data_IF_576436854576
#
_entry.id   IF_576436854576
#
_cell.length_a   1.000
_cell.length_b   1.000
_cell.length_c   1.000
_cell.angle_alpha   90.00
_cell.angle_beta   90.00
_cell.angle_gamma   90.00
#
_symmetry.space_group_name_H-M   'P 1'
#
loop_
_entity.id
_entity.type
_entity.pdbx_description
1 polymer ?
#
# COMPACT_ATOMS: atom_id res chain seq x y z
N UNK A 1 -1.67 -6.53 7.40
CA UNK A 1 -2.16 -7.73 6.72
C UNK A 1 -3.57 -8.16 7.51
N UNK A 2 -4.53 -8.98 6.83
CA UNK A 2 -5.58 -9.58 7.68
C UNK A 2 -5.19 -11.22 7.42
N UNK A 3 -5.87 -11.28 8.54
CA UNK A 3 -5.90 -13.07 8.71
C UNK A 3 -6.37 -14.00 7.66
N UNK A 4 -5.67 -15.06 7.08
CA UNK A 4 -6.49 -15.54 6.05
C UNK A 4 -7.51 -16.16 5.91
N UNK A 5 -8.46 -15.99 7.17
CA UNK A 5 -9.74 -16.65 6.94
C UNK A 5 -10.62 -15.57 7.04
N UNK A 6 -10.26 -13.90 6.52
CA UNK A 6 -10.78 -13.37 6.15
C UNK A 6 -10.01 -11.88 5.03
N UNK A 7 -9.24 -12.96 4.41
CA UNK A 7 -8.77 -12.41 3.20
C UNK A 7 -9.59 -13.05 1.79
N UNK A 8 -10.00 -12.50 0.45
CA UNK A 8 -10.87 -12.54 -0.41
C UNK A 8 -12.02 -12.55 -0.17
N UNK A 9 -12.29 -11.54 0.65
CA UNK A 9 -13.73 -10.90 1.28
C UNK A 9 -13.98 -9.71 1.21
N UNK A 10 -13.00 -8.95 0.54
CA UNK A 10 -13.33 -7.34 -0.25
C UNK A 10 -13.07 -6.66 1.20
N UNK A 11 -12.94 -7.23 2.42
CA UNK A 11 -12.54 -6.70 3.82
C UNK A 11 -11.66 -5.39 3.52
N UNK A 12 -10.35 -6.55 3.16
CA UNK A 12 -8.65 -5.06 2.93
C UNK A 12 -9.58 -4.05 2.10
N UNK A 13 -10.51 -3.93 1.41
CA UNK A 13 -10.68 -3.16 0.29
C UNK A 13 -11.51 -2.22 0.56
N UNK A 14 -12.71 -2.47 1.45
CA UNK A 14 -13.76 -1.94 2.70
C UNK A 14 -12.83 -0.83 3.73
N UNK A 15 -11.99 -1.66 4.62
CA UNK A 15 -10.94 -0.65 5.18
C UNK A 15 -10.16 0.22 4.58
N UNK A 16 -9.76 0.14 3.47
CA UNK A 16 -8.49 1.10 3.25
C UNK A 16 -9.48 2.11 2.51
N UNK A 17 -10.30 1.93 1.97
CA UNK A 17 -11.71 2.74 1.43
C UNK A 17 -11.94 3.80 2.67
N UNK A 18 -12.09 3.58 3.89
CA UNK A 18 -13.16 4.22 5.45
C UNK A 18 -11.60 4.96 5.28
N UNK A 19 -10.28 4.16 5.94
CA UNK A 19 -8.99 5.04 5.80
C UNK A 19 -8.50 6.08 4.76
N UNK A 20 -8.77 6.14 3.44
CA UNK A 20 -8.84 7.11 3.07
C UNK A 20 -9.67 8.29 3.10
N UNK A 21 -11.10 8.00 3.24
CA UNK A 21 -12.00 8.88 3.61
C UNK A 21 -12.14 9.34 5.29
N UNK A 22 -11.35 8.94 5.40
CA UNK A 22 -10.50 9.57 7.17
C UNK A 22 -9.81 10.71 6.51
N UNK A 23 -8.35 10.11 6.20
CA UNK A 23 -7.46 10.97 5.53
C UNK A 23 -7.66 11.78 4.94
N UNK A 24 -9.01 11.84 4.01
CA UNK A 24 -9.11 13.18 2.95
C UNK A 24 -9.78 14.22 3.84
N UNK A 25 -9.77 13.97 5.32
CA UNK A 25 -10.71 14.98 5.94
C UNK A 25 -9.46 15.49 6.79
N UNK A 26 -8.43 14.98 7.15
CA UNK A 26 -7.02 16.03 7.66
C UNK A 26 -6.60 17.08 6.73
N UNK A 27 -6.30 18.14 7.71
CA UNK A 27 -6.10 19.46 7.17
C UNK A 27 -4.71 19.17 6.63
N UNK A 28 -4.31 19.92 5.57
CA UNK A 28 -3.28 19.73 4.83
C UNK A 28 -2.55 18.14 3.80
N UNK A 29 -3.45 17.56 4.03
CA UNK A 29 -3.19 15.82 3.22
C UNK A 29 -3.02 16.23 1.66
N UNK A 30 -2.10 15.90 1.15
CA UNK A 30 -2.33 16.00 -0.12
C UNK A 30 -1.89 15.30 -0.91
N UNK A 31 -1.04 14.11 -0.56
CA UNK A 31 -1.02 12.63 -1.44
C UNK A 31 -0.45 11.71 -0.05
N UNK A 32 -1.11 10.50 -0.03
CA UNK A 32 -0.78 9.49 0.56
C UNK A 32 -0.09 8.49 -0.20
N UNK A 33 0.97 7.51 0.22
CA UNK A 33 1.41 7.13 -0.34
C UNK A 33 2.01 6.10 0.19
N UNK A 34 1.68 4.64 -0.31
CA UNK A 34 2.03 3.00 0.05
C UNK A 34 3.09 2.54 -0.61
N UNK A 35 4.20 1.73 0.25
CA UNK A 35 4.93 0.83 0.31
C UNK A 35 4.33 -0.71 0.41
N UNK A 36 4.74 -1.62 -0.86
CA UNK A 36 4.49 -2.88 -0.66
C UNK A 36 5.78 -3.87 -1.31
N UNK A 37 5.88 -4.85 -0.62
CA UNK A 37 6.73 -5.95 -1.59
C UNK A 37 6.71 -5.95 -2.95
N UNK A 38 7.01 -5.61 -3.66
CA UNK A 38 6.81 -6.17 -5.33
C UNK A 38 6.13 -7.57 -5.58
N UNK A 39 6.43 -8.53 -4.97
CA UNK A 39 5.93 -9.98 -4.89
C UNK A 39 4.78 -9.96 -4.49
N UNK A 40 4.12 -9.25 -3.76
CA UNK A 40 2.45 -8.57 -2.98
C UNK A 40 1.81 -8.54 -4.18
N UNK A 41 1.65 -9.26 -5.03
CA UNK A 41 0.30 -9.35 -6.03
C UNK A 41 -1.22 -9.16 -5.53
N UNK A 42 -0.80 -9.46 -4.50
CA UNK A 42 -2.65 -9.24 -4.02
C UNK A 42 -2.55 -7.35 -3.27
N UNK A 43 -1.56 -6.89 -2.54
CA UNK A 43 -1.53 -5.53 -2.37
C UNK A 43 -1.12 -4.57 -3.88
N UNK A 44 -0.49 -5.20 -4.35
CA UNK A 44 -0.40 -4.25 -5.68
C UNK A 44 -1.84 -4.40 -6.35
N UNK A 45 -2.77 -5.01 -6.61
CA UNK A 45 -4.13 -5.23 -6.87
C UNK A 45 -5.27 -4.40 -6.27
N UNK A 46 -5.01 -4.77 -5.01
CA UNK A 46 -5.73 -4.04 -4.20
C UNK A 46 -5.60 -2.28 -4.42
N UNK A 47 -4.79 -1.86 -4.15
CA UNK A 47 -3.96 -0.23 -4.05
C UNK A 47 -4.74 0.13 -5.77
N UNK A 48 -3.98 -0.91 -6.67
CA UNK A 48 -4.53 -0.55 -8.31
C UNK A 48 -6.29 -0.10 -8.00
N UNK A 49 -7.06 -1.28 -7.49
CA UNK A 49 -8.17 -1.49 -7.61
C UNK A 49 -9.06 0.10 -6.89
N UNK A 50 -7.99 0.61 -5.80
CA UNK A 50 -8.41 1.84 -5.23
C UNK A 50 -7.98 3.60 -5.47
N UNK A 51 -7.45 3.24 -7.13
CA UNK A 51 -6.34 4.25 -7.95
C UNK A 51 -5.69 5.22 -7.56
N UNK A 52 -4.44 3.85 -6.61
CA UNK A 52 -3.15 4.28 -6.43
C UNK A 52 -2.52 3.85 -7.75
N UNK A 53 -1.34 4.92 -7.77
CA UNK A 53 -0.31 4.43 -9.30
C UNK A 53 0.96 4.04 -8.97
N UNK A 54 1.17 3.11 -9.37
CA UNK A 54 2.69 2.64 -9.18
C UNK A 54 3.50 3.48 -9.97
N UNK A 55 4.36 4.50 -9.18
CA UNK A 55 5.40 5.30 -10.35
C UNK A 55 6.27 4.39 -10.23
N UNK A 56 6.55 3.29 -10.35
CA UNK A 56 7.97 2.92 -9.80
C UNK A 56 9.15 3.47 -9.09
N UNK A 57 9.02 3.87 -8.05
CA UNK A 57 9.77 3.89 -6.91
C UNK A 57 9.99 2.89 -6.16
N UNK A 58 10.74 2.42 -5.82
CA UNK A 58 11.53 1.46 -5.17
C UNK A 58 12.45 1.73 -3.86
N UNK A 59 12.11 1.55 -2.55
CA UNK A 59 13.05 1.50 -1.43
C UNK A 59 13.66 0.39 -1.67
N UNK A 60 14.86 0.52 -2.14
CA UNK A 60 16.02 -0.63 -1.88
C UNK A 60 16.39 -0.65 -0.20
N UNK A 61 16.24 -0.75 0.10
CA UNK A 61 17.18 -0.90 1.56
C UNK A 61 18.49 -1.07 1.26
N UNK A 62 19.24 0.08 0.93
CA UNK A 62 20.32 0.27 0.85
C UNK A 62 21.32 -0.97 2.37
N UNK A 63 21.88 -1.69 2.09
CA UNK A 63 22.86 -2.39 2.80
C UNK A 63 23.80 -1.53 1.88
N UNK A 64 25.02 -1.24 3.01
CA UNK A 64 26.18 -0.63 2.51
C UNK A 64 27.10 -2.22 2.07
N UNK A 65 27.00 -2.53 0.80
CA UNK A 65 27.92 -3.52 0.70
C UNK A 65 29.35 -3.19 1.16
N UNK A 66 30.20 -3.58 2.50
CA UNK A 66 31.33 -3.17 2.50
C UNK A 66 32.04 -4.49 1.21
N UNK A 67 32.34 -3.63 0.21
CA UNK A 67 33.39 -4.43 -0.07
C UNK A 67 34.48 -4.09 0.49
N UNK A 68 35.57 -5.42 0.72
CA UNK A 68 36.42 -5.35 1.36
C UNK A 68 37.67 -6.37 -0.08
#
# INVERSE_FOLDING_TARGET
MLVQQYQGKGIGKKATQLMLEKMAKLPNAQKIVVGYDTENIGAHNLYRSLGFVDHGDRFVKKWPLLSF
#
